data_IF_691492947078
#
_entry.id   IF_691492947078
#
_cell.length_a   1.000
_cell.length_b   1.000
_cell.length_c   1.000
_cell.angle_alpha   90.00
_cell.angle_beta   90.00
_cell.angle_gamma   90.00
#
_symmetry.space_group_name_H-M   'P 1'
#
loop_
_entity.id
_entity.type
_entity.pdbx_description
1 polymer ?
#
# COMPACT_ATOMS: atom_id res chain seq x y z
N UNK A 1 -2.81 6.80 -16.65
CA UNK A 1 -3.48 7.03 -15.13
C UNK A 1 -2.43 6.77 -14.19
N UNK A 2 -2.33 7.22 -12.78
CA UNK A 2 -1.16 6.41 -12.07
C UNK A 2 -2.01 6.46 -10.82
N UNK A 3 -2.00 4.94 -9.89
CA UNK A 3 -2.40 5.10 -8.52
C UNK A 3 -1.31 5.01 -7.94
N UNK A 4 -1.59 5.07 -6.31
CA UNK A 4 -0.47 5.21 -5.46
C UNK A 4 -1.04 3.47 -5.20
N UNK A 5 -0.13 2.57 -4.81
CA UNK A 5 0.43 1.01 -4.41
C UNK A 5 1.14 0.90 -3.02
N UNK A 6 0.91 0.87 -1.94
CA UNK A 6 1.29 0.30 -0.34
C UNK A 6 1.51 -0.80 -0.54
N UNK A 7 3.25 -0.98 -0.20
CA UNK A 7 3.75 -2.63 -0.44
C UNK A 7 4.15 -2.73 0.88
N UNK A 8 4.01 -4.08 1.84
CA UNK A 8 4.07 -3.84 3.43
C UNK A 8 5.10 -5.91 2.63
N UNK A 9 5.52 -5.49 3.89
CA UNK A 9 6.57 -6.69 4.48
C UNK A 9 5.75 -7.68 5.53
N UNK A 10 5.04 -8.61 5.33
CA UNK A 10 4.64 -9.59 6.19
C UNK A 10 5.76 -10.74 6.74
N UNK A 11 5.34 -11.52 7.39
CA UNK A 11 6.65 -12.20 8.34
C UNK A 11 7.08 -13.71 7.03
N UNK A 12 5.89 -13.67 5.95
CA UNK A 12 6.84 -14.75 4.93
C UNK A 12 6.54 -14.15 3.18
N UNK A 13 6.05 -13.03 3.19
CA UNK A 13 6.08 -12.36 1.96
C UNK A 13 5.69 -10.91 1.86
N UNK A 14 4.85 -10.37 0.73
CA UNK A 14 4.52 -9.42 0.90
C UNK A 14 3.05 -9.19 0.47
N UNK A 15 2.23 -7.86 0.94
CA UNK A 15 1.22 -7.79 0.65
C UNK A 15 1.04 -6.13 0.11
N UNK A 16 0.42 -6.27 -0.75
CA UNK A 16 -0.16 -4.72 -1.18
C UNK A 16 -1.24 -4.73 -1.71
N UNK A 17 -1.78 -3.17 -1.64
CA UNK A 17 -2.85 -2.68 -1.66
C UNK A 17 -3.13 -1.35 -2.30
N UNK A 18 -4.38 -0.49 -2.92
CA UNK A 18 -4.33 0.69 -3.51
C UNK A 18 -5.43 1.58 -2.78
N UNK A 19 -5.22 2.45 -2.18
CA UNK A 19 -6.06 3.38 -0.84
C UNK A 19 -7.26 3.79 -2.03
N UNK A 20 -6.58 4.24 -2.91
CA UNK A 20 -7.60 4.71 -4.46
C UNK A 20 -8.72 4.08 -5.02
N UNK A 21 -8.83 2.55 -4.79
CA UNK A 21 -9.33 1.80 -5.44
C UNK A 21 -9.38 0.69 -3.90
N UNK A 22 -10.56 0.50 -3.28
CA UNK A 22 -10.48 -0.49 -2.58
C UNK A 22 -10.99 -1.98 -3.07
N UNK A 23 -10.30 -2.66 -2.45
CA UNK A 23 -10.62 -4.13 -2.64
C UNK A 23 -9.72 -4.72 -4.11
N UNK A 24 -8.83 -3.45 -4.44
CA UNK A 24 -7.87 -4.51 -5.58
C UNK A 24 -6.05 -4.41 -4.41
N UNK A 25 -6.33 -5.20 -4.18
CA UNK A 25 -5.27 -6.24 -3.15
C UNK A 25 -4.43 -7.69 -4.09
N UNK A 26 -3.14 -7.81 -3.49
CA UNK A 26 -2.37 -8.60 -4.10
C UNK A 26 -1.06 -9.41 -3.08
N UNK A 27 -0.82 -10.24 -2.91
CA UNK A 27 -0.08 -10.77 -1.56
C UNK A 27 0.84 -12.05 -2.56
N UNK A 28 1.91 -12.00 -2.51
CA UNK A 28 3.14 -12.59 -2.78
C UNK A 28 4.31 -13.09 -2.33
N UNK A 29 5.23 -13.73 -2.54
CA UNK A 29 6.28 -14.05 -1.62
C UNK A 29 7.63 -12.87 -2.12
N UNK A 30 7.58 -12.78 -3.19
CA UNK A 30 8.54 -11.68 -3.52
C UNK A 30 7.96 -10.41 -4.08
N UNK A 31 9.27 -9.38 -4.09
CA UNK A 31 8.66 -7.55 -4.10
C UNK A 31 8.00 -7.70 -5.37
N UNK A 32 8.63 -8.34 -6.19
CA UNK A 32 8.38 -8.26 -7.78
C UNK A 32 7.49 -8.55 -8.33
N UNK A 33 7.58 -9.77 -7.49
CA UNK A 33 5.74 -10.52 -7.65
C UNK A 33 4.55 -9.50 -7.34
N UNK A 34 4.61 -9.06 -6.18
CA UNK A 34 3.61 -8.13 -5.70
C UNK A 34 3.03 -7.06 -6.28
N UNK A 35 4.23 -6.31 -7.31
CA UNK A 35 3.83 -5.34 -8.06
C UNK A 35 3.28 -5.83 -9.15
N UNK A 36 3.78 -6.55 -9.68
CA UNK A 36 3.29 -7.51 -10.84
C UNK A 36 1.37 -7.47 -10.63
N UNK A 37 1.63 -8.00 -9.62
CA UNK A 37 0.30 -8.80 -9.36
C UNK A 37 -0.72 -7.69 -9.20
N UNK A 38 -0.51 -6.78 -8.00
CA UNK A 38 -0.94 -5.26 -8.07
C UNK A 38 -1.37 -4.61 -9.33
N UNK A 39 -0.62 -4.65 -10.38
CA UNK A 39 -0.76 -4.08 -11.40
C UNK A 39 -1.78 -4.40 -12.50
N UNK A 40 -1.63 -5.84 -12.26
CA UNK A 40 -2.57 -6.58 -13.00
C UNK A 40 -4.39 -6.66 -12.34
N UNK A 41 -4.62 -6.68 -11.23
CA UNK A 41 -5.10 -6.43 -10.21
C UNK A 41 -6.45 -4.64 -10.31
N UNK A 42 -5.24 -3.65 -10.39
CA UNK A 42 -5.82 -2.20 -10.80
C UNK A 42 -6.20 -2.68 -12.09
N UNK A 43 -5.21 -3.06 -13.52
CA UNK A 43 -6.25 -3.22 -14.49
C UNK A 43 -7.30 -3.98 -14.97
N UNK A 44 -7.54 -4.99 -14.07
CA UNK A 44 -8.73 -5.70 -14.05
C UNK A 44 -9.80 -5.33 -13.74
N UNK A 45 -9.66 -4.93 -12.27
CA UNK A 45 -10.67 -3.90 -11.96
C UNK A 45 -11.21 -2.45 -12.61
N UNK A 46 -10.18 -1.76 -12.86
CA UNK A 46 -10.72 -0.61 -14.50
C UNK A 46 -11.45 -1.16 -15.47
N UNK A 47 -11.20 -2.09 -15.82
CA UNK A 47 -11.81 -2.92 -17.18
C UNK A 47 -13.37 -3.16 -16.91
N UNK A 48 -13.59 -3.90 -15.54
CA UNK A 48 -14.81 -4.43 -15.12
C UNK A 48 -15.44 -2.91 -14.78
N UNK A 49 -15.04 -2.01 -14.14
CA UNK A 49 -15.61 -0.74 -13.94
C UNK A 49 -16.49 -0.26 -14.94
N UNK A 50 -15.55 0.15 -16.55
CA UNK A 50 -15.98 -0.15 -17.82
C UNK A 50 -16.49 -0.43 -18.61
N UNK A 51 -16.58 -1.76 -18.12
CA UNK A 51 -17.44 -2.61 -18.91
C UNK A 51 -19.03 -2.44 -18.21
N UNK A 52 -19.23 -2.39 -16.89
CA UNK A 52 -20.32 -2.19 -16.16
C UNK A 52 -21.23 -0.56 -15.88
N UNK A 53 -20.02 0.48 -17.25
CA UNK A 53 -20.67 1.90 -17.12
C UNK A 53 -20.41 2.49 -15.84
N UNK A 54 -19.58 2.33 -14.77
CA UNK A 54 -19.36 2.64 -13.72
C UNK A 54 -18.43 3.85 -13.97
N UNK A 55 -18.13 4.71 -13.40
CA UNK A 55 -17.06 5.59 -13.32
C UNK A 55 -15.80 5.26 -12.81
N UNK A 56 -14.57 5.70 -13.40
CA UNK A 56 -13.59 5.01 -12.60
C UNK A 56 -12.82 6.31 -11.98
N UNK A 57 -12.85 5.73 -10.30
CA UNK A 57 -11.98 6.61 -9.57
C UNK A 57 -10.87 7.34 -9.94
N UNK A 58 -10.79 8.80 -9.95
CA UNK A 58 -9.15 9.48 -10.12
C UNK A 58 -8.80 9.28 -8.73
N UNK A 59 -6.96 8.90 -9.29
CA UNK A 59 -6.16 8.93 -8.49
C UNK A 59 -5.94 10.26 -7.28
N UNK A 60 -6.38 9.96 -5.87
CA UNK A 60 -6.01 10.91 -5.26
C UNK A 60 -4.75 10.98 -4.31
N UNK A 61 -4.32 9.86 -4.04
CA UNK A 61 -3.94 9.39 -2.37
C UNK A 61 -1.92 10.09 -2.79
N UNK A 62 -2.15 10.32 -1.85
CA UNK A 62 -0.44 11.32 -1.88
C UNK A 62 0.30 10.30 -0.48
N UNK A 63 1.97 10.53 -0.54
CA UNK A 63 2.49 9.83 0.08
C UNK A 63 3.94 11.31 0.86
N UNK A 64 4.36 11.41 1.86
CA UNK A 64 4.67 11.93 2.81
C UNK A 64 5.66 11.15 3.77
N UNK A 65 7.20 11.47 3.59
CA UNK A 65 7.65 10.83 4.69
C UNK A 65 7.88 11.53 5.55
N UNK A 66 7.49 11.08 7.00
CA UNK A 66 7.59 12.16 8.51
C UNK A 66 9.50 11.11 8.62
N UNK A 67 10.35 12.40 9.30
CA UNK A 67 10.84 11.88 9.98
C UNK A 67 10.98 12.77 11.02
N UNK A 68 11.37 11.96 12.45
CA UNK A 68 11.25 11.86 13.22
C UNK A 68 12.80 12.18 14.11
N UNK A 69 13.06 13.61 14.68
CA UNK A 69 14.60 13.53 15.04
C UNK A 69 14.16 13.07 16.57
N UNK A 70 15.13 12.14 16.90
CA UNK A 70 15.04 10.88 18.14
C UNK A 70 15.26 11.37 19.11
N UNK A 71 14.53 12.90 19.90
CA UNK A 71 14.79 12.94 20.89
C UNK A 71 13.17 12.95 21.49
N UNK A 72 13.03 12.42 22.63
CA UNK A 72 11.76 12.03 23.52
C UNK A 72 10.89 11.39 23.39
N UNK A 73 10.71 10.29 22.74
CA UNK A 73 9.66 8.94 22.98
C UNK A 73 10.08 8.81 24.75
N UNK A 74 9.43 9.67 25.63
CA UNK A 74 8.67 9.07 26.48
C UNK A 74 7.88 7.90 26.92
N UNK A 75 8.41 6.30 26.73
CA UNK A 75 7.77 5.63 26.72
C UNK A 75 6.73 5.73 28.40
N UNK A 76 5.88 5.90 28.49
CA UNK A 76 5.21 5.84 29.66
C UNK A 76 4.58 4.38 30.29
N UNK A 77 5.59 3.79 30.67
CA UNK A 77 5.73 2.88 31.11
C UNK A 77 7.69 2.29 30.97
N UNK A 78 8.50 1.98 32.63
CA UNK A 78 9.56 1.74 32.11
C UNK A 78 9.92 0.70 31.46
N UNK A 79 10.54 0.62 30.66
CA UNK A 79 11.83 -0.01 30.40
C UNK A 79 13.15 0.81 29.04
N UNK A 80 14.13 1.42 29.12
CA UNK A 80 14.74 2.23 28.42
C UNK A 80 15.70 1.13 27.55
N UNK A 81 15.11 0.77 25.65
CA UNK A 81 15.57 0.79 25.04
C UNK A 81 17.07 1.05 24.80
N UNK A 82 18.18 0.68 25.50
CA UNK A 82 20.06 0.87 25.38
C UNK A 82 19.80 0.76 24.06
N UNK A 83 20.82 1.62 23.24
CA UNK A 83 21.49 1.77 21.86
C UNK A 83 22.36 0.51 21.96
#
# INVERSE_FOLDING_TARGET
MQYLAIIERGETGFGAYVPDLPGCIAAAESKQEVVNLIRDAVEFHIEGLVEHGEAVPAPSSRTVLVKLEATKIRVHGGSTLKA
#
